data_IF_031413142486
#
_entry.id   IF_031413142486
#
_cell.length_a   1.000
_cell.length_b   1.000
_cell.length_c   1.000
_cell.angle_alpha   90.00
_cell.angle_beta   90.00
_cell.angle_gamma   90.00
#
_symmetry.space_group_name_H-M   'P 1'
#
loop_
_entity.id
_entity.type
_entity.pdbx_description
1 polymer ?
#
# COMPACT_ATOMS: atom_id res chain seq x y z
N UNK A 1 -6.25 -3.34 -30.95
CA UNK A 1 -7.56 -3.95 -30.68
C UNK A 1 -8.39 -4.52 -31.68
N UNK A 2 -8.65 -5.64 -32.08
CA UNK A 2 -9.83 -6.04 -32.90
C UNK A 2 -11.06 -6.58 -31.95
N UNK A 3 -12.27 -6.14 -32.86
CA UNK A 3 -13.72 -5.86 -32.60
C UNK A 3 -14.48 -7.01 -33.60
N UNK A 4 -14.73 -8.30 -32.92
CA UNK A 4 -15.71 -9.42 -34.08
C UNK A 4 -17.09 -9.36 -33.15
N UNK A 5 -18.35 -8.94 -34.10
CA UNK A 5 -19.43 -9.34 -34.05
C UNK A 5 -19.90 -10.92 -33.83
N UNK A 6 -20.25 -11.39 -32.49
CA UNK A 6 -19.95 -13.12 -32.14
C UNK A 6 -20.96 -13.53 -32.65
N UNK A 7 -21.07 -14.92 -33.42
CA UNK A 7 -22.76 -15.92 -33.68
C UNK A 7 -22.63 -17.17 -32.57
N UNK A 8 -23.47 -18.05 -32.01
CA UNK A 8 -23.34 -19.24 -32.22
C UNK A 8 -24.52 -20.12 -32.56
N UNK A 9 -24.16 -21.00 -32.60
CA UNK A 9 -25.82 -22.16 -32.36
C UNK A 9 -25.15 -23.77 -31.52
N UNK A 10 -26.02 -24.72 -31.13
CA UNK A 10 -25.80 -25.59 -30.66
C UNK A 10 -26.64 -27.36 -31.50
N UNK A 11 -26.04 -27.66 -31.35
CA UNK A 11 -26.28 -29.24 -31.92
C UNK A 11 -26.51 -29.27 -33.67
N UNK A 12 -27.91 -29.83 -33.63
CA UNK A 12 -28.25 -29.42 -35.41
C UNK A 12 -28.73 -28.07 -35.61
N UNK A 13 -29.30 -27.28 -34.69
CA UNK A 13 -29.50 -25.91 -35.03
C UNK A 13 -29.22 -25.23 -36.44
N UNK A 14 -30.34 -25.00 -37.55
CA UNK A 14 -29.64 -24.39 -38.60
C UNK A 14 -29.48 -22.65 -38.76
N UNK A 15 -29.96 -22.24 -37.40
CA UNK A 15 -30.03 -20.38 -37.57
C UNK A 15 -28.73 -20.63 -36.25
N UNK A 16 -28.31 -19.17 -36.79
CA UNK A 16 -27.32 -18.59 -35.67
C UNK A 16 -27.65 -17.75 -35.36
N UNK A 17 -27.31 -17.84 -33.63
CA UNK A 17 -27.74 -16.45 -33.00
C UNK A 17 -26.71 -15.37 -32.55
N UNK A 18 -27.20 -14.31 -32.44
CA UNK A 18 -26.30 -12.76 -32.26
C UNK A 18 -25.75 -13.34 -30.91
N UNK A 19 -24.13 -13.33 -30.59
CA UNK A 19 -23.91 -13.66 -29.41
C UNK A 19 -22.93 -12.56 -28.82
N UNK A 20 -22.05 -12.16 -27.68
CA UNK A 20 -21.45 -11.09 -27.31
C UNK A 20 -20.16 -10.97 -28.32
N UNK A 21 -19.57 -9.45 -28.73
CA UNK A 21 -18.40 -9.16 -29.10
C UNK A 21 -17.41 -9.60 -28.68
N UNK A 22 -16.50 -9.96 -29.26
CA UNK A 22 -14.84 -10.41 -28.33
C UNK A 22 -14.31 -9.28 -29.18
N UNK A 23 -13.65 -9.42 -27.84
CA UNK A 23 -12.47 -8.47 -28.24
C UNK A 23 -11.09 -8.85 -28.12
N UNK A 24 -10.10 -8.81 -28.81
CA UNK A 24 -9.17 -9.29 -29.06
C UNK A 24 -7.58 -8.64 -29.15
N UNK A 25 -6.74 -8.79 -28.02
CA UNK A 25 -5.36 -7.26 -28.35
C UNK A 25 -4.20 -8.50 -27.91
N UNK A 26 -2.97 -8.96 -28.72
CA UNK A 26 -2.36 -9.83 -28.78
C UNK A 26 -1.08 -8.86 -29.21
N UNK A 27 -0.08 -8.99 -27.90
CA UNK A 27 1.68 -8.04 -28.24
C UNK A 27 2.51 -8.36 -27.75
N UNK A 28 3.42 -9.03 -27.98
CA UNK A 28 4.31 -9.72 -27.25
C UNK A 28 5.86 -9.10 -27.70
N UNK A 29 5.49 -7.78 -28.20
CA UNK A 29 6.91 -6.49 -28.92
C UNK A 29 6.36 -6.05 -30.13
N UNK A 30 5.41 -7.01 -30.48
CA UNK A 30 5.10 -6.37 -32.45
C UNK A 30 3.53 -6.81 -32.08
N UNK A 31 2.78 -6.37 -32.95
CA UNK A 31 1.06 -6.56 -32.87
C UNK A 31 1.16 -8.28 -33.61
N UNK A 32 0.50 -9.20 -32.86
CA UNK A 32 0.22 -10.29 -33.40
C UNK A 32 -1.29 -10.75 -34.27
N UNK A 33 -0.91 -11.04 -35.14
CA UNK A 33 -2.18 -10.94 -36.00
C UNK A 33 -2.08 -12.72 -35.79
N UNK A 34 -3.39 -13.24 -35.04
CA UNK A 34 -3.38 -14.69 -34.64
C UNK A 34 -4.35 -15.42 -35.91
N UNK A 35 -3.67 -16.68 -36.66
CA UNK A 35 -4.51 -17.97 -37.36
C UNK A 35 -5.48 -18.55 -36.42
N UNK A 36 -4.91 -18.45 -35.31
CA UNK A 36 -5.72 -19.53 -34.19
C UNK A 36 -5.06 -19.25 -32.96
N UNK A 37 -6.75 -18.87 -32.28
CA UNK A 37 -6.26 -18.35 -31.17
C UNK A 37 -8.04 -19.42 -29.82
N UNK A 38 -6.84 -19.61 -28.83
CA UNK A 38 -7.68 -20.78 -27.76
C UNK A 38 -7.57 -20.15 -26.66
N UNK A 39 -8.91 -20.44 -26.15
CA UNK A 39 -8.56 -19.75 -24.35
C UNK A 39 -9.47 -20.55 -23.47
N UNK A 40 -9.42 -20.56 -21.95
CA UNK A 40 -10.19 -21.10 -20.74
C UNK A 40 -10.46 -20.07 -19.92
N UNK A 41 -11.09 -20.15 -19.08
CA UNK A 41 -12.18 -18.81 -18.83
C UNK A 41 -12.41 -20.29 -16.89
N UNK A 42 -12.62 -18.97 -16.09
CA UNK A 42 -12.96 -19.72 -14.70
C UNK A 42 -13.39 -20.45 -13.84
N UNK A 43 -14.72 -20.13 -14.99
CA UNK A 43 -16.05 -21.35 -14.72
C UNK A 43 -15.92 -22.50 -15.64
N UNK A 44 -14.21 -22.80 -16.26
CA UNK A 44 -14.54 -23.77 -16.86
C UNK A 44 -14.51 -24.28 -18.67
N UNK A 45 -15.53 -22.91 -19.45
CA UNK A 45 -15.70 -22.82 -20.44
C UNK A 45 -14.21 -22.76 -21.19
N UNK A 46 -14.42 -23.29 -22.33
CA UNK A 46 -13.39 -23.06 -23.35
C UNK A 46 -13.52 -22.75 -24.45
N UNK A 47 -12.83 -21.94 -25.46
CA UNK A 47 -13.26 -21.94 -26.82
C UNK A 47 -11.91 -21.87 -27.82
N UNK A 48 -12.30 -22.16 -28.96
CA UNK A 48 -11.19 -22.29 -29.39
C UNK A 48 -11.45 -21.57 -31.52
N UNK A 49 -10.97 -20.77 -31.66
CA UNK A 49 -11.19 -20.10 -33.42
C UNK A 49 -10.18 -20.08 -33.97
N UNK A 50 -9.87 -20.67 -35.09
CA UNK A 50 -9.24 -20.38 -36.39
C UNK A 50 -10.19 -18.87 -37.20
N UNK A 51 -8.97 -18.22 -37.74
CA UNK A 51 -8.90 -16.58 -38.58
C UNK A 51 -8.55 -16.91 -39.72
N UNK A 52 -9.72 -16.20 -40.86
CA UNK A 52 -9.37 -16.37 -42.16
C UNK A 52 -8.24 -15.26 -42.04
N UNK A 53 -6.98 -15.79 -42.97
CA UNK A 53 -6.16 -15.24 -43.70
C UNK A 53 -6.09 -13.39 -43.34
N UNK A 54 -6.83 -12.93 -43.67
CA UNK A 54 -7.24 -11.21 -43.56
C UNK A 54 -7.89 -11.07 -42.24
N UNK A 55 -8.09 -11.53 -41.25
CA UNK A 55 -8.70 -11.60 -40.33
C UNK A 55 -9.68 -10.92 -40.03
N UNK A 56 -10.84 -10.98 -41.14
CA UNK A 56 -12.06 -10.64 -41.36
C UNK A 56 -13.13 -11.57 -41.29
N UNK A 57 -12.87 -12.83 -40.60
CA UNK A 57 -13.91 -13.58 -40.04
C UNK A 57 -13.21 -14.91 -39.09
N UNK A 58 -13.41 -15.46 -38.07
CA UNK A 58 -13.15 -16.52 -37.20
C UNK A 58 -14.38 -17.21 -37.35
N UNK A 59 -14.24 -18.95 -37.06
CA UNK A 59 -15.08 -19.94 -37.01
C UNK A 59 -14.24 -21.17 -35.82
N UNK A 60 -14.88 -21.69 -35.15
CA UNK A 60 -14.79 -22.75 -34.09
C UNK A 60 -15.51 -23.21 -33.69
N UNK A 61 -15.61 -23.46 -32.04
CA UNK A 61 -16.41 -23.81 -30.87
C UNK A 61 -16.05 -23.30 -29.56
N UNK A 62 -17.34 -23.40 -28.65
CA UNK A 62 -17.31 -23.34 -27.18
C UNK A 62 -18.04 -24.50 -26.48
N UNK A 63 -16.78 -25.12 -25.66
CA UNK A 63 -17.01 -26.10 -24.77
C UNK A 63 -17.70 -25.41 -23.34
N UNK A 64 -18.86 -25.97 -22.85
CA UNK A 64 -19.51 -25.02 -21.84
C UNK A 64 -19.34 -25.96 -20.52
N UNK A 65 -19.00 -25.14 -19.21
CA UNK A 65 -18.70 -26.36 -18.13
C UNK A 65 -19.70 -27.34 -17.90
N UNK A 66 -20.71 -27.52 -18.25
CA UNK A 66 -22.02 -28.90 -17.91
C UNK A 66 -20.98 -29.88 -19.17
N UNK A 67 -20.30 -29.71 -20.13
CA UNK A 67 -19.76 -30.57 -21.29
C UNK A 67 -20.11 -30.38 -22.98
N UNK A 68 -21.62 -29.49 -22.98
CA UNK A 68 -22.18 -29.17 -23.83
C UNK A 68 -21.25 -28.02 -24.98
N UNK A 69 -21.57 -28.17 -26.19
CA UNK A 69 -20.82 -27.63 -26.95
C UNK A 69 -21.37 -27.03 -27.87
N UNK A 70 -21.09 -25.37 -28.39
CA UNK A 70 -21.86 -24.59 -29.44
C UNK A 70 -20.78 -24.17 -30.23
N UNK A 71 -21.49 -24.11 -31.51
CA UNK A 71 -20.35 -23.88 -32.91
C UNK A 71 -20.30 -22.32 -32.79
N UNK A 72 -19.20 -21.36 -33.31
CA UNK A 72 -19.50 -20.15 -32.28
C UNK A 72 -18.72 -19.41 -33.77
N UNK A 73 -19.50 -18.41 -35.00
CA UNK A 73 -18.49 -17.52 -35.74
C UNK A 73 -18.80 -16.12 -35.39
N UNK A 74 -17.40 -15.45 -36.01
CA UNK A 74 -17.57 -13.70 -36.06
C UNK A 74 -16.94 -13.20 -37.34
N UNK A 75 -17.63 -12.01 -37.29
CA UNK A 75 -16.94 -11.15 -38.40
C UNK A 75 -16.36 -10.07 -37.32
N UNK A 76 -15.40 -9.50 -38.43
CA UNK A 76 -14.87 -8.12 -37.82
C UNK A 76 -15.38 -6.73 -37.70
N UNK A 77 -15.38 -6.37 -36.95
CA UNK A 77 -16.32 -4.87 -37.01
C UNK A 77 -15.44 -3.61 -36.73
N UNK A 78 -14.68 -3.69 -36.19
CA UNK A 78 -13.56 -2.87 -35.96
C UNK A 78 -12.06 -2.73 -35.53
N UNK A 79 -11.24 -1.72 -35.84
CA UNK A 79 -10.06 -2.07 -34.43
C UNK A 79 -9.58 -0.49 -34.23
N UNK A 80 -9.50 -0.51 -33.05
CA UNK A 80 -9.56 0.60 -31.69
C UNK A 80 -7.91 0.34 -30.90
N UNK A 81 -7.62 1.53 -30.58
CA UNK A 81 -6.80 1.32 -29.42
C UNK A 81 -6.94 0.69 -28.28
N UNK A 82 -6.61 -0.38 -27.74
CA UNK A 82 -6.45 -1.17 -26.77
C UNK A 82 -7.05 -0.24 -25.29
N UNK A 83 -7.69 -0.62 -24.86
CA UNK A 83 -8.64 -0.41 -23.57
C UNK A 83 -8.75 -1.70 -21.99
N UNK A 84 -7.82 -1.48 -21.32
CA UNK A 84 -7.94 -2.25 -20.72
C UNK A 84 -6.94 -3.95 -20.93
N UNK A 85 -7.36 -5.05 -20.18
CA UNK A 85 -6.19 -6.19 -20.58
C UNK A 85 -5.21 -6.19 -19.36
N UNK A 86 -4.25 -7.30 -20.04
CA UNK A 86 -3.10 -7.62 -18.75
C UNK A 86 -2.07 -6.88 -19.87
N UNK A 87 -1.18 -6.18 -18.97
CA UNK A 87 0.44 -5.84 -19.67
C UNK A 87 1.25 -6.62 -18.64
N UNK A 88 1.89 -7.41 -19.48
CA UNK A 88 3.42 -8.23 -18.17
C UNK A 88 4.66 -8.12 -18.93
N UNK A 89 5.67 -7.97 -17.77
CA UNK A 89 6.87 -7.66 -17.73
C UNK A 89 7.30 -8.77 -17.99
N UNK A 90 8.37 -9.34 -19.15
CA UNK A 90 8.29 -10.82 -19.40
C UNK A 90 10.27 -11.63 -19.03
N UNK A 91 10.11 -12.71 -18.30
CA UNK A 91 11.14 -13.02 -18.30
C UNK A 91 11.53 -13.91 -19.20
N UNK A 92 12.64 -13.82 -20.45
CA UNK A 92 13.08 -14.36 -21.68
C UNK A 92 14.67 -14.46 -20.94
N UNK A 93 15.25 -15.62 -21.49
CA UNK A 93 16.95 -16.22 -21.00
C UNK A 93 17.75 -15.08 -21.88
N UNK A 94 17.00 -14.38 -22.91
CA UNK A 94 18.14 -13.96 -23.50
C UNK A 94 17.78 -12.17 -23.32
N UNK A 95 16.54 -11.30 -22.90
CA UNK A 95 16.14 -10.17 -22.87
C UNK A 95 14.76 -10.09 -22.25
N UNK A 96 14.43 -8.98 -21.51
CA UNK A 96 13.20 -8.77 -20.73
C UNK A 96 11.97 -8.16 -21.80
N UNK A 97 11.31 -8.19 -21.80
CA UNK A 97 10.63 -7.81 -22.72
C UNK A 97 8.91 -7.16 -22.20
N UNK A 98 8.45 -7.33 -23.14
CA UNK A 98 6.58 -7.04 -22.62
C UNK A 98 5.89 -7.64 -23.60
N UNK A 99 4.73 -7.96 -22.76
CA UNK A 99 3.50 -8.68 -23.16
C UNK A 99 2.18 -7.75 -22.85
N UNK A 100 1.45 -7.58 -23.62
CA UNK A 100 -0.13 -6.91 -23.88
C UNK A 100 -1.14 -8.14 -24.35
N UNK A 101 -1.98 -8.46 -23.45
CA UNK A 101 -3.09 -9.76 -23.66
C UNK A 101 -4.44 -8.60 -23.60
N UNK A 102 -5.38 -8.82 -24.38
CA UNK A 102 -6.94 -9.06 -23.95
C UNK A 102 -7.51 -10.25 -24.67
N UNK A 103 -7.83 -10.66 -24.15
CA UNK A 103 -9.49 -11.75 -24.93
C UNK A 103 -10.18 -11.24 -23.71
N UNK A 104 -11.49 -11.19 -24.36
CA UNK A 104 -12.84 -10.51 -24.26
C UNK A 104 -13.78 -11.32 -24.54
N UNK A 105 -14.56 -12.11 -24.12
CA UNK A 105 -15.65 -12.74 -24.85
C UNK A 105 -17.10 -12.33 -24.30
N UNK A 106 -17.22 -11.41 -23.41
CA UNK A 106 -18.43 -10.97 -22.81
C UNK A 106 -19.44 -11.89 -21.89
N UNK A 107 -18.38 -13.12 -21.63
CA UNK A 107 -18.85 -14.02 -20.19
C UNK A 107 -18.71 -12.60 -19.01
N UNK A 108 -17.57 -12.12 -18.78
CA UNK A 108 -17.22 -11.60 -17.29
C UNK A 108 -16.58 -12.70 -16.78
N UNK A 109 -16.17 -13.69 -17.24
CA UNK A 109 -15.40 -14.32 -16.45
C UNK A 109 -13.79 -14.58 -16.66
N UNK A 110 -12.90 -15.00 -15.43
CA UNK A 110 -12.06 -14.59 -15.69
C UNK A 110 -11.25 -15.37 -16.49
N UNK A 111 -10.28 -14.86 -17.25
CA UNK A 111 -9.07 -15.56 -18.02
C UNK A 111 -8.26 -16.92 -17.42
N UNK A 112 -7.90 -18.27 -17.46
CA UNK A 112 -7.28 -19.08 -16.80
C UNK A 112 -6.05 -19.03 -17.73
N UNK A 113 -6.33 -19.58 -19.26
CA UNK A 113 -5.31 -19.68 -20.03
C UNK A 113 -5.39 -19.31 -21.29
N UNK A 114 -4.52 -18.97 -22.13
CA UNK A 114 -4.86 -18.42 -23.45
C UNK A 114 -3.75 -18.99 -24.39
N UNK A 115 -4.31 -19.72 -25.81
CA UNK A 115 -2.94 -20.27 -26.93
C UNK A 115 -3.33 -19.61 -27.86
N UNK A 116 -2.19 -19.33 -28.74
CA UNK A 116 -2.27 -18.90 -29.92
C UNK A 116 -0.81 -18.97 -31.09
N UNK A 117 -1.85 -19.26 -32.13
CA UNK A 117 -0.89 -19.63 -33.38
C UNK A 117 -0.72 -18.18 -34.59
N UNK A 118 0.21 -18.16 -34.81
CA UNK A 118 0.26 -16.57 -35.63
C UNK A 118 0.74 -17.28 -37.21
N UNK A 119 0.40 -16.85 -38.48
CA UNK A 119 0.25 -17.07 -39.40
C UNK A 119 2.10 -17.42 -39.83
N UNK A 120 2.79 -16.83 -39.13
CA UNK A 120 4.43 -16.92 -39.68
C UNK A 120 4.65 -18.04 -38.75
N UNK A 121 4.48 -19.18 -38.02
CA UNK A 121 4.26 -20.46 -37.54
C UNK A 121 4.98 -20.46 -36.39
N UNK A 122 4.82 -18.75 -35.59
CA UNK A 122 4.84 -18.24 -34.24
C UNK A 122 3.96 -19.23 -33.12
N UNK A 123 4.03 -19.76 -32.07
CA UNK A 123 3.09 -20.49 -31.02
C UNK A 123 3.18 -19.55 -29.70
N UNK A 124 2.45 -20.05 -28.97
CA UNK A 124 2.23 -18.93 -27.64
C UNK A 124 1.28 -20.20 -26.63
N UNK A 125 1.50 -20.24 -25.75
CA UNK A 125 0.41 -21.18 -24.48
C UNK A 125 0.93 -20.54 -23.59
N UNK A 126 0.08 -19.89 -22.31
CA UNK A 126 -0.10 -19.13 -21.24
C UNK A 126 -0.74 -19.77 -20.11
N UNK A 127 -0.48 -20.04 -18.84
CA UNK A 127 -1.78 -20.28 -18.35
C UNK A 127 -1.40 -18.85 -17.15
N UNK A 128 -2.40 -18.21 -16.90
CA UNK A 128 -2.67 -17.04 -16.31
C UNK A 128 -2.85 -17.83 -14.82
N UNK A 129 -1.93 -17.51 -13.77
CA UNK A 129 -2.13 -17.11 -12.30
C UNK A 129 -2.62 -16.29 -12.14
N UNK A 130 -3.93 -17.26 -10.90
CA UNK A 130 -4.70 -15.87 -10.10
C UNK A 130 -4.37 -15.76 -8.61
N UNK A 131 -4.38 -15.74 -7.78
CA UNK A 131 -4.25 -15.30 -6.25
C UNK A 131 -5.19 -16.14 -5.79
N UNK A 132 -6.64 -15.63 -6.58
CA UNK A 132 -8.22 -16.03 -6.02
C UNK A 132 -8.46 -17.50 -6.30
N UNK A 133 -9.46 -18.57 -5.62
CA UNK A 133 -9.72 -19.95 -6.19
C UNK A 133 -10.69 -19.60 -7.46
N UNK A 134 -11.79 -18.52 -7.02
CA UNK A 134 -12.51 -18.22 -8.27
C UNK A 134 -11.55 -17.58 -9.57
N UNK A 135 -10.20 -17.03 -9.62
CA UNK A 135 -9.63 -16.66 -10.83
C UNK A 135 -9.57 -15.43 -11.14
N UNK A 136 -11.03 -14.80 -10.09
CA UNK A 136 -11.16 -12.87 -9.64
C UNK A 136 -9.36 -12.54 -9.28
N UNK A 137 -9.79 -10.96 -9.65
CA UNK A 137 -8.24 -10.48 -9.14
C UNK A 137 -9.22 -10.28 -7.60
N UNK A 138 -10.43 -10.26 -7.40
CA UNK A 138 -10.95 -10.05 -6.26
C UNK A 138 -10.92 -11.50 -4.94
N UNK A 139 -9.70 -11.29 -3.96
CA UNK A 139 -9.62 -12.12 -2.86
C UNK A 139 -10.11 -12.05 -1.44
N UNK A 140 -10.99 -11.25 -1.67
CA UNK A 140 -12.03 -11.04 -0.29
C UNK A 140 -12.83 -12.10 0.24
N UNK A 141 -12.92 -13.62 -0.26
CA UNK A 141 -13.30 -14.53 -0.31
C UNK A 141 -12.16 -15.69 0.38
N UNK A 142 -10.83 -15.36 0.22
CA UNK A 142 -10.05 -15.34 1.21
C UNK A 142 -9.87 -15.21 2.87
N UNK A 143 -10.46 -14.34 2.99
CA UNK A 143 -10.66 -14.20 4.63
C UNK A 143 -11.05 -14.63 5.54
N UNK A 144 -10.06 -15.24 6.56
CA UNK A 144 -10.62 -16.27 7.16
C UNK A 144 -11.23 -15.75 8.48
N UNK A 145 -10.52 -14.58 9.11
CA UNK A 145 -11.28 -13.98 9.97
C UNK A 145 -11.46 -12.75 10.34
N UNK A 146 -12.37 -11.50 10.56
CA UNK A 146 -12.82 -10.30 10.65
C UNK A 146 -12.44 -10.14 11.86
N UNK A 147 -12.09 -8.76 12.68
CA UNK A 147 -11.86 -8.34 14.19
C UNK A 147 -12.35 -6.96 13.66
N UNK A 148 -13.10 -6.50 14.98
CA UNK A 148 -13.29 -4.74 14.87
C UNK A 148 -12.90 -3.79 16.32
N UNK A 149 -13.10 -3.02 16.86
CA UNK A 149 -12.93 -2.63 17.98
C UNK A 149 -13.69 -1.98 18.38
N UNK A 150 -14.85 -2.05 17.70
CA UNK A 150 -16.34 -1.89 17.87
C UNK A 150 -17.30 -2.71 17.42
N UNK A 151 -18.55 -3.38 17.59
CA UNK A 151 -19.59 -4.06 17.13
C UNK A 151 -20.62 -3.98 17.68
N UNK A 152 -21.74 -3.94 16.63
CA UNK A 152 -22.94 -3.98 17.55
C UNK A 152 -24.07 -5.01 17.38
N UNK A 153 -23.40 -6.67 18.03
CA UNK A 153 -23.95 -7.49 18.01
C UNK A 153 -25.01 -7.72 18.20
N UNK A 154 -25.94 -6.81 19.66
CA UNK A 154 -27.56 -6.74 19.38
C UNK A 154 -28.55 -6.63 18.02
N UNK A 155 -28.16 -6.11 17.69
CA UNK A 155 -28.67 -5.86 16.52
C UNK A 155 -28.01 -6.34 14.56
N UNK A 156 -26.92 -7.61 15.02
CA UNK A 156 -26.30 -8.12 14.17
C UNK A 156 -25.60 -7.70 13.11
N UNK A 157 -25.09 -6.04 13.59
CA UNK A 157 -24.24 -5.25 13.01
C UNK A 157 -22.62 -5.21 13.24
N UNK A 158 -22.52 -6.24 12.57
CA UNK A 158 -21.08 -6.85 13.40
C UNK A 158 -19.84 -6.82 11.99
N UNK A 159 -18.53 -6.97 12.60
CA UNK A 159 -17.63 -6.86 11.24
C UNK A 159 -17.35 -8.13 10.33
N UNK A 160 -18.26 -9.30 10.97
CA UNK A 160 -18.30 -10.50 9.98
C UNK A 160 -19.14 -9.86 8.53
N UNK A 161 -19.91 -9.27 8.77
CA UNK A 161 -20.73 -8.46 7.75
C UNK A 161 -20.10 -8.28 6.39
N UNK A 162 -18.91 -7.37 6.94
CA UNK A 162 -18.04 -6.57 6.21
C UNK A 162 -17.32 -7.15 4.52
N UNK A 163 -17.86 -8.88 4.96
CA UNK A 163 -17.29 -9.68 3.83
C UNK A 163 -18.27 -10.77 3.48
N UNK A 164 -19.49 -10.68 3.90
CA UNK A 164 -20.22 -12.02 3.46
C UNK A 164 -20.74 -12.12 2.32
N UNK A 165 -20.94 -10.73 1.64
CA UNK A 165 -21.40 -10.51 0.19
C UNK A 165 -22.78 -9.77 0.48
N UNK A 166 -23.22 -10.03 1.98
CA UNK A 166 -24.67 -9.41 1.64
C UNK A 166 -25.05 -7.53 2.13
N UNK A 167 -26.56 -7.60 1.54
CA UNK A 167 -26.64 -6.19 2.17
C UNK A 167 -26.81 -5.49 3.84
N UNK A 168 -25.77 -6.41 4.35
CA UNK A 168 -26.32 -6.02 6.32
C UNK A 168 -24.96 -5.17 6.06
N UNK A 169 -24.50 -4.65 7.33
CA UNK A 169 -23.85 -3.46 7.85
C UNK A 169 -22.44 -4.00 8.67
N UNK A 170 -21.94 -3.26 9.04
CA UNK A 170 -21.00 -3.38 10.54
C UNK A 170 -21.26 -1.99 10.75
N UNK A 171 -21.45 -1.85 12.50
CA UNK A 171 -21.70 -0.40 13.01
C UNK A 171 -20.38 -0.59 14.13
N UNK A 172 -20.02 1.19 14.41
CA UNK A 172 -19.41 1.46 15.62
C UNK A 172 -19.98 2.60 15.94
N UNK A 173 -20.04 2.68 17.61
CA UNK A 173 -20.86 3.48 18.53
C UNK A 173 -19.96 4.89 18.71
N UNK A 174 -18.62 4.99 17.90
CA UNK A 174 -17.53 5.89 18.11
C UNK A 174 -17.25 6.01 16.30
N UNK A 175 -16.79 7.35 16.79
CA UNK A 175 -16.56 8.12 15.01
C UNK A 175 -15.12 7.53 14.32
N UNK A 176 -14.84 6.46 15.05
CA UNK A 176 -12.97 5.98 14.90
C UNK A 176 -12.85 4.65 15.10
N UNK A 177 -12.61 3.72 14.41
CA UNK A 177 -12.45 2.40 14.34
C UNK A 177 -11.23 1.74 14.07
N UNK A 178 -11.13 0.45 14.16
CA UNK A 178 -9.94 -0.40 13.80
C UNK A 178 -10.95 -1.52 13.15
N UNK A 179 -10.73 -1.85 11.66
CA UNK A 179 -11.19 -2.96 11.25
C UNK A 179 -10.14 -4.13 10.36
N UNK A 180 -9.64 -5.37 11.20
CA UNK A 180 -8.85 -6.06 10.73
C UNK A 180 -9.33 -7.50 9.92
N UNK A 181 -8.36 -8.00 9.09
CA UNK A 181 -8.64 -8.85 8.42
C UNK A 181 -7.88 -9.90 8.02
N UNK A 182 -8.07 -11.39 8.02
CA UNK A 182 -6.82 -12.09 7.99
C UNK A 182 -6.95 -13.24 7.20
N UNK A 183 -5.80 -13.08 5.85
CA UNK A 183 -5.76 -14.47 5.02
C UNK A 183 -5.36 -15.17 5.49
N UNK A 184 -5.88 -16.74 5.21
CA UNK A 184 -4.58 -18.02 5.08
C UNK A 184 -3.35 -17.78 4.67
N UNK A 185 -2.74 -17.01 3.75
CA UNK A 185 -1.42 -16.61 3.62
C UNK A 185 -1.04 -15.09 2.89
N UNK A 186 -0.16 -14.75 3.06
CA UNK A 186 0.38 -13.69 2.48
C UNK A 186 -0.17 -13.44 0.94
N UNK A 187 -1.12 -12.52 0.78
CA UNK A 187 -1.28 -11.84 -0.59
C UNK A 187 -1.21 -10.00 -0.97
N UNK A 188 -0.24 -9.73 -1.80
CA UNK A 188 -0.55 -8.29 -2.36
C UNK A 188 -1.64 -8.33 -2.66
N UNK A 189 -2.22 -7.69 -1.73
CA UNK A 189 -3.61 -6.73 -2.58
C UNK A 189 -3.39 -5.29 -2.84
N UNK A 190 -3.58 -4.54 -4.17
CA UNK A 190 -3.79 -3.76 -5.21
C UNK A 190 -4.38 -2.94 -4.77
N UNK A 191 -5.58 -3.21 -4.75
CA UNK A 191 -6.90 -2.17 -4.39
C UNK A 191 -7.88 -2.63 -3.36
N UNK A 192 -8.36 -1.91 -2.97
CA UNK A 192 -9.63 -2.05 -2.11
C UNK A 192 -10.97 -1.40 -2.20
N UNK A 193 -12.21 -2.06 -1.82
CA UNK A 193 -13.19 -1.46 -2.55
C UNK A 193 -14.22 -1.03 -0.73
N UNK A 194 -14.52 0.04 -0.85
CA UNK A 194 -15.76 0.42 0.54
C UNK A 194 -16.88 0.56 0.48
N UNK A 195 -17.90 0.13 0.59
CA UNK A 195 -19.38 0.29 0.45
C UNK A 195 -20.16 0.77 1.73
N UNK A 196 -20.54 1.57 1.26
CA UNK A 196 -21.12 2.58 2.19
C UNK A 196 -22.00 2.17 2.99
N UNK A 197 -22.87 2.23 3.92
CA UNK A 197 -23.78 1.71 4.81
C UNK A 197 -25.40 1.92 3.90
N UNK A 198 -26.39 1.62 5.02
CA UNK A 198 -27.85 1.61 3.63
C UNK A 198 -28.44 3.28 4.44
N UNK A 199 -28.55 3.70 5.39
CA UNK A 199 -29.10 4.86 6.12
C UNK A 199 -28.12 6.04 6.26
N UNK A 200 -27.42 6.19 6.93
CA UNK A 200 -26.75 7.64 7.67
C UNK A 200 -25.10 7.86 6.50
N UNK A 201 -25.33 8.87 5.99
CA UNK A 201 -24.06 8.83 5.22
C UNK A 201 -23.23 9.82 6.08
N UNK A 202 -23.58 10.20 7.43
CA UNK A 202 -22.62 10.85 8.37
C UNK A 202 -21.72 9.94 9.01
N UNK A 203 -22.41 9.06 8.67
CA UNK A 203 -21.71 7.64 9.81
C UNK A 203 -20.30 6.88 9.05
N UNK A 204 -20.89 7.23 7.21
CA UNK A 204 -19.61 6.67 6.26
C UNK A 204 -18.40 6.95 6.58
N UNK A 205 -16.78 5.83 6.64
CA UNK A 205 -15.75 6.54 6.54
C UNK A 205 -15.64 7.26 5.30
N UNK A 206 -14.52 8.76 6.08
CA UNK A 206 -14.00 9.70 5.66
C UNK A 206 -13.04 10.05 5.52
N UNK A 207 -12.08 9.50 6.75
CA UNK A 207 -10.62 9.05 6.11
C UNK A 207 -10.27 8.04 7.26
N UNK A 208 -9.30 7.32 6.20
CA UNK A 208 -8.78 6.03 6.99
C UNK A 208 -7.47 5.77 6.16
N UNK A 209 -6.50 5.07 7.26
CA UNK A 209 -5.37 4.44 6.51
C UNK A 209 -5.13 2.72 6.59
N UNK A 210 -4.77 2.16 5.33
CA UNK A 210 -5.49 1.25 5.42
C UNK A 210 -3.19 0.24 5.63
N UNK A 211 -3.69 -0.72 6.21
CA UNK A 211 -2.63 -1.15 7.12
C UNK A 211 -2.62 -2.56 6.48
N UNK A 212 -0.67 -3.41 6.30
CA UNK A 212 -0.35 -4.83 6.21
C UNK A 212 0.44 -5.10 6.86
N UNK A 213 0.05 -6.35 7.63
CA UNK A 213 1.31 -6.73 8.24
C UNK A 213 1.80 -8.30 7.79
N UNK A 214 2.61 -8.70 7.90
CA UNK A 214 3.16 -10.41 7.92
C UNK A 214 2.96 -11.53 9.36
N UNK A 215 2.57 -10.68 10.09
CA UNK A 215 3.00 -11.20 11.49
C UNK A 215 1.99 -10.92 12.71
N UNK A 216 0.99 -10.25 11.97
CA UNK A 216 0.24 -9.64 13.15
C UNK A 216 0.45 -8.35 13.81
N UNK A 217 1.49 -8.43 14.51
CA UNK A 217 2.14 -7.67 14.94
C UNK A 217 3.25 -6.22 14.72
N UNK A 218 4.04 -6.17 14.09
CA UNK A 218 4.23 -5.05 12.69
C UNK A 218 3.20 -5.08 11.63
N UNK A 219 2.72 -3.68 12.14
CA UNK A 219 1.79 -3.42 10.94
C UNK A 219 2.64 -2.16 10.45
N UNK A 220 2.39 -1.95 8.63
CA UNK A 220 2.98 -0.65 7.52
C UNK A 220 1.85 -0.28 7.27
N UNK A 221 1.42 1.21 6.47
CA UNK A 221 0.78 1.99 6.06
C UNK A 221 1.02 1.45 5.13
N UNK A 222 -0.11 0.86 3.89
CA UNK A 222 -0.26 0.77 2.89
C UNK A 222 -0.81 1.82 1.78
N UNK A 223 -2.52 2.42 2.45
CA UNK A 223 -2.80 3.27 1.38
C UNK A 223 -3.20 4.28 2.84
N UNK A 224 -2.85 5.68 2.44
CA UNK A 224 -4.23 6.62 3.51
C UNK A 224 -4.70 7.43 2.88
N UNK A 225 -6.06 7.89 3.08
CA UNK A 225 -7.46 8.74 2.55
C UNK A 225 -7.77 9.59 3.39
N UNK A 226 -8.02 10.89 3.24
CA UNK A 226 -8.74 11.82 3.68
C UNK A 226 -9.85 12.46 2.95
N UNK A 227 -10.69 12.91 3.40
CA UNK A 227 -11.35 13.69 2.52
C UNK A 227 -12.73 13.11 1.23
N UNK A 228 -13.08 11.80 2.06
CA UNK A 228 -13.63 10.76 1.13
C UNK A 228 -15.30 10.76 1.24
N UNK A 229 -15.87 10.69 0.59
CA UNK A 229 -17.66 10.94 0.45
C UNK A 229 -17.93 9.72 -0.54
N UNK A 230 -19.25 9.39 0.20
CA UNK A 230 -20.35 8.37 -0.62
C UNK A 230 -21.71 9.46 -0.90
N UNK A 231 -21.53 9.84 -2.09
CA UNK A 231 -23.28 10.26 -2.27
C UNK A 231 -24.18 9.59 -2.68
N UNK A 232 -24.01 8.04 -2.67
CA UNK A 232 -25.31 7.62 -2.93
C UNK A 232 -25.03 5.71 -1.67
N UNK A 233 -26.10 5.68 -0.98
CA UNK A 233 -26.26 4.53 -0.58
C UNK A 233 -25.90 2.82 -1.16
N UNK A 234 -25.32 1.98 -0.24
CA UNK A 234 -24.63 0.67 -0.66
C UNK A 234 -23.38 1.21 -2.10
N UNK A 235 -23.60 2.27 -2.04
CA UNK A 235 -22.80 2.91 -3.36
C UNK A 235 -21.00 2.06 -2.71
N UNK A 236 -19.68 1.49 -3.74
CA UNK A 236 -18.81 1.09 -3.66
C UNK A 236 -18.06 1.97 -3.93
N UNK A 237 -17.13 2.69 -3.59
CA UNK A 237 -15.95 3.29 -4.06
C UNK A 237 -14.70 2.29 -3.99
N UNK A 238 -13.84 2.44 -4.98
CA UNK A 238 -12.42 1.43 -5.17
C UNK A 238 -11.10 2.34 -5.03
N UNK A 239 -9.85 1.90 -3.99
CA UNK A 239 -9.37 2.69 -3.86
C UNK A 239 -7.80 1.66 -4.33
N UNK A 240 -6.77 2.65 -4.89
CA UNK A 240 -5.63 1.35 -5.05
C UNK A 240 -4.78 2.35 -4.09
N UNK A 241 -4.36 0.60 -3.94
CA UNK A 241 -3.31 1.20 -2.34
C UNK A 241 -2.05 1.84 -2.99
N UNK A 242 -1.68 2.75 -2.51
CA UNK A 242 -0.16 3.65 -2.92
C UNK A 242 0.93 2.46 -2.42
N UNK A 243 1.16 2.02 -1.98
CA UNK A 243 2.24 0.86 -1.30
C UNK A 243 1.79 -0.47 -1.41
N UNK A 244 1.51 -1.40 -2.23
CA UNK A 244 1.04 -2.70 -1.94
C UNK A 244 2.31 -3.84 -1.67
N UNK A 245 1.74 -4.42 -0.29
CA UNK A 245 2.57 -5.48 0.29
C UNK A 245 2.20 -6.67 0.02
N UNK A 246 2.88 -7.85 0.29
CA UNK A 246 2.44 -9.19 0.39
C UNK A 246 2.14 -9.29 2.23
N UNK A 247 0.86 -9.11 2.31
CA UNK A 247 0.26 -9.23 4.04
C UNK A 247 -1.01 -10.70 3.71
N UNK A 248 -0.39 -11.13 4.72
CA UNK A 248 -1.74 -12.20 5.48
C UNK A 248 -2.79 -11.46 6.17
N UNK A 249 -2.15 -10.19 7.05
CA UNK A 249 -3.15 -9.14 7.63
C UNK A 249 -3.00 -7.85 7.19
N UNK A 250 -4.88 -7.48 6.94
CA UNK A 250 -4.61 -6.10 6.60
C UNK A 250 -5.37 -5.58 7.69
N UNK A 251 -5.22 -4.03 7.96
CA UNK A 251 -5.91 -2.99 8.89
C UNK A 251 -6.45 -1.99 8.23
N UNK A 252 -7.84 -1.74 8.52
CA UNK A 252 -8.34 -0.60 8.06
C UNK A 252 -8.72 0.27 9.30
N UNK A 253 -7.91 0.80 9.23
CA UNK A 253 -7.41 2.08 10.83
C UNK A 253 -8.84 3.43 10.14
N UNK A 254 -10.36 3.38 10.31
CA UNK A 254 -10.93 4.68 10.27
C UNK A 254 -10.67 5.70 12.07
N UNK A 255 -10.23 6.75 10.89
CA UNK A 255 -9.62 7.98 11.51
C UNK A 255 -10.53 9.42 11.71
N UNK A 256 -11.60 9.02 11.07
CA UNK A 256 -12.96 9.86 10.94
C UNK A 256 -14.02 9.37 9.60
N UNK A 257 -15.30 10.47 9.93
CA UNK A 257 -16.34 9.77 9.09
C UNK A 257 -16.53 11.78 8.78
N UNK A 258 -17.64 11.83 8.77
CA UNK A 258 -18.57 13.15 7.99
C UNK A 258 -19.92 14.49 9.20
N UNK A 259 -18.57 13.88 10.48
CA UNK A 259 -18.92 14.61 11.52
C UNK A 259 -20.46 13.84 12.74
N UNK A 260 -20.47 12.39 12.51
CA UNK A 260 -21.32 11.86 13.19
C UNK A 260 -20.53 11.55 14.17
N UNK A 261 -21.39 10.74 15.81
CA UNK A 261 -20.28 10.53 16.57
C UNK A 261 -20.44 8.44 16.23
N UNK A 262 -20.91 8.43 15.30
CA UNK A 262 -21.20 6.90 14.65
C UNK A 262 -20.05 6.34 13.76
N UNK A 263 -19.78 4.86 13.41
CA UNK A 263 -19.36 4.41 12.19
C UNK A 263 -20.13 3.78 11.75
N UNK A 264 -20.65 3.71 10.56
CA UNK A 264 -20.79 2.65 9.58
C UNK A 264 -20.23 2.10 8.29
N UNK A 265 -20.17 0.94 7.64
CA UNK A 265 -19.91 0.29 6.50
C UNK A 265 -20.50 -0.69 6.32
N UNK A 266 -21.23 -1.10 5.10
CA UNK A 266 -21.48 -2.34 4.40
C UNK A 266 -20.50 -3.27 4.00
N UNK A 267 -19.69 -3.09 3.37
CA UNK A 267 -18.47 -4.51 2.90
C UNK A 267 -17.24 -3.73 3.00
N UNK A 268 -16.15 -4.39 2.59
CA UNK A 268 -14.77 -4.37 2.37
C UNK A 268 -14.56 -5.27 1.33
N UNK A 269 -13.65 -5.14 0.65
CA UNK A 269 -13.09 -5.92 -0.38
C UNK A 269 -11.81 -5.43 -0.88
N UNK A 270 -10.83 -6.90 -1.04
CA UNK A 270 -9.60 -6.50 -1.24
C UNK A 270 -9.30 -7.30 -2.74
N UNK A 271 -8.90 -6.81 -3.25
CA UNK A 271 -8.57 -6.88 -4.64
C UNK A 271 -6.72 -6.93 -5.03
N UNK A 272 -6.27 -8.22 -5.20
CA UNK A 272 -5.29 -8.90 -5.47
C UNK A 272 -4.37 -8.17 -6.31
N UNK A 273 -3.21 -7.81 -6.85
CA UNK A 273 -2.08 -8.16 -7.69
C UNK A 273 -1.18 -9.24 -7.51
N UNK A 274 -1.02 -9.54 -8.19
CA UNK A 274 0.32 -10.30 -9.23
C UNK A 274 -0.52 -11.60 -9.92
N UNK A 275 -1.88 -11.25 -10.68
CA UNK A 275 -1.73 -12.22 -12.15
C UNK A 275 -0.97 -11.78 -12.57
N UNK A 276 0.25 -13.35 -12.81
CA UNK A 276 1.24 -13.61 -13.55
C UNK A 276 1.40 -14.88 -14.82
N UNK A 277 1.70 -14.63 -15.59
CA UNK A 277 1.74 -16.08 -16.24
C UNK A 277 2.85 -16.86 -16.63
N UNK A 278 2.66 -18.23 -16.48
CA UNK A 278 3.72 -19.31 -17.28
C UNK A 278 3.21 -19.66 -18.19
N UNK A 279 4.20 -20.53 -19.16
CA UNK A 279 3.88 -21.63 -19.91
C UNK A 279 5.06 -21.11 -21.21
N UNK A 280 4.70 -21.36 -22.51
CA UNK A 280 5.67 -21.52 -23.11
C UNK A 280 5.33 -20.65 -24.84
N UNK A 281 6.53 -20.43 -25.35
CA UNK A 281 6.63 -19.82 -26.39
C UNK A 281 7.49 -20.20 -27.68
N UNK A 282 7.52 -20.39 -28.35
CA UNK A 282 7.68 -20.95 -29.90
C UNK A 282 7.84 -19.75 -31.48
N UNK A 283 9.03 -19.44 -31.25
CA UNK A 283 9.25 -18.88 -32.88
C UNK A 283 9.37 -19.82 -34.05
N UNK A 284 9.20 -19.36 -34.99
CA UNK A 284 8.62 -20.04 -36.34
C UNK A 284 10.93 -20.95 -36.41
N UNK A 285 10.47 -22.03 -36.48
CA UNK A 285 11.82 -22.88 -36.54
C UNK A 285 12.57 -22.99 -35.74
N UNK A 286 12.20 -22.70 -34.07
CA UNK A 286 12.57 -22.68 -33.18
C UNK A 286 12.18 -24.01 -32.29
N UNK A 287 12.80 -24.19 -30.87
CA UNK A 287 11.99 -25.09 -30.21
C UNK A 287 11.22 -24.42 -29.23
N UNK A 288 10.15 -24.67 -28.48
CA UNK A 288 9.26 -24.15 -27.85
C UNK A 288 10.40 -24.02 -26.55
N UNK A 289 10.57 -22.05 -26.07
CA UNK A 289 10.84 -22.35 -24.58
C UNK A 289 10.30 -21.67 -23.63
N UNK A 290 10.79 -21.66 -22.18
CA UNK A 290 10.03 -21.47 -20.89
C UNK A 290 9.55 -20.07 -21.54
N UNK A 291 8.17 -19.28 -20.79
CA UNK A 291 7.82 -17.99 -20.92
C UNK A 291 6.95 -17.99 -19.77
N UNK A 292 7.48 -16.79 -19.16
CA UNK A 292 6.53 -16.36 -17.94
C UNK A 292 6.89 -14.77 -17.95
N UNK A 293 5.91 -14.00 -17.03
CA UNK A 293 5.86 -12.74 -17.09
C UNK A 293 5.25 -12.57 -15.49
N UNK A 294 5.27 -11.33 -15.23
CA UNK A 294 4.91 -10.97 -13.95
C UNK A 294 3.97 -9.51 -14.45
N UNK A 295 2.74 -9.69 -13.76
CA UNK A 295 1.63 -8.12 -14.68
C UNK A 295 2.48 -6.66 -14.47
N UNK A 296 2.14 -6.08 -15.05
CA UNK A 296 2.66 -4.72 -14.65
C UNK A 296 1.82 -4.07 -13.91
N UNK A 297 1.87 -3.18 -12.65
CA UNK A 297 0.52 -2.33 -12.93
C UNK A 297 0.82 -0.79 -13.50
N UNK A 298 -0.44 -0.44 -14.04
CA UNK A 298 -0.94 0.67 -14.47
C UNK A 298 0.36 1.77 -13.97
N UNK A 299 1.29 2.72 -14.74
CA UNK A 299 2.05 3.64 -14.11
C UNK A 299 1.55 4.46 -13.35
N UNK A 300 1.96 4.60 -12.24
CA UNK A 300 1.96 5.71 -11.39
C UNK A 300 3.15 6.37 -11.28
N UNK A 301 3.14 7.87 -11.61
CA UNK A 301 4.21 8.75 -11.08
C UNK A 301 4.69 8.64 -10.30
N UNK A 302 6.06 8.97 -9.94
CA UNK A 302 6.20 9.08 -8.42
C UNK A 302 6.12 10.26 -7.99
N UNK A 303 5.23 9.84 -6.66
CA UNK A 303 5.16 11.20 -5.65
C UNK A 303 5.96 10.73 -4.66
N UNK A 304 6.41 11.98 -4.27
CA UNK A 304 7.62 12.02 -3.29
C UNK A 304 7.27 11.31 -2.11
N UNK A 305 8.65 11.34 -1.64
CA UNK A 305 8.85 10.20 -0.36
C UNK A 305 8.27 11.44 1.11
N UNK A 306 6.93 10.96 1.32
CA UNK A 306 6.56 11.30 2.53
C UNK A 306 7.21 10.63 4.06
N UNK A 307 7.32 11.10 5.08
CA UNK A 307 8.39 11.05 6.54
C UNK A 307 7.44 9.89 7.06
N UNK A 308 7.97 8.78 7.96
CA UNK A 308 7.47 7.35 8.79
C UNK A 308 6.49 8.57 9.89
N UNK A 309 5.25 7.39 10.09
CA UNK A 309 4.52 6.78 10.99
C UNK A 309 4.80 6.37 11.98
N UNK A 310 4.52 7.67 13.20
CA UNK A 310 4.78 6.65 14.79
C UNK A 310 3.84 5.77 15.67
N UNK A 311 4.42 5.01 16.59
CA UNK A 311 3.68 4.32 17.19
C UNK A 311 2.76 4.92 18.48
N UNK A 312 1.66 4.63 18.88
CA UNK A 312 1.06 4.89 19.79
C UNK A 312 2.21 5.33 21.63
N UNK A 313 3.33 4.10 21.52
CA UNK A 313 3.90 4.15 22.58
C UNK A 313 5.30 5.37 22.35
N UNK A 314 5.42 5.56 21.24
CA UNK A 314 6.47 6.51 21.28
C UNK A 314 6.02 7.94 21.48
N UNK A 315 4.65 8.01 21.01
CA UNK A 315 3.69 9.30 21.36
C UNK A 315 3.77 9.61 22.87
N UNK A 316 2.95 8.19 22.94
CA UNK A 316 3.20 8.44 24.95
C UNK A 316 4.31 9.16 25.65
N UNK A 317 5.54 7.87 25.44
CA UNK A 317 6.74 8.54 25.87
C UNK A 317 7.17 9.73 25.95
N UNK A 318 7.09 10.36 24.66
CA UNK A 318 7.67 11.97 24.97
C UNK A 318 6.43 12.54 25.32
N UNK A 319 5.30 12.50 25.21
CA UNK A 319 3.88 13.25 25.69
C UNK A 319 3.90 13.26 27.80
N UNK A 320 4.21 12.30 27.29
CA UNK A 320 4.69 11.72 29.20
C UNK A 320 6.03 12.00 30.30
N UNK A 321 6.95 12.60 29.41
CA UNK A 321 8.01 13.39 29.73
C UNK A 321 7.86 14.34 31.10
N UNK A 322 8.29 14.09 32.18
CA UNK A 322 7.68 15.32 33.19
C UNK A 322 8.89 16.44 32.37
N UNK A 323 9.75 16.18 32.11
CA UNK A 323 10.48 17.46 32.12
C UNK A 323 11.31 17.10 30.36
N UNK A 324 12.09 18.00 30.07
CA UNK A 324 12.34 18.18 28.33
C UNK A 324 13.19 16.95 28.08
N UNK A 325 12.47 15.93 26.76
CA UNK A 325 13.16 14.79 26.91
C UNK A 325 14.20 14.94 26.10
N UNK A 326 15.15 13.71 26.08
CA UNK A 326 16.54 13.49 25.83
C UNK A 326 15.74 12.13 25.40
N UNK A 327 15.80 12.12 23.72
CA UNK A 327 15.54 10.90 23.10
C UNK A 327 17.25 9.92 22.89
N UNK A 328 17.09 8.90 22.95
CA UNK A 328 17.97 7.98 22.44
C UNK A 328 17.40 7.38 20.93
N UNK A 329 18.19 7.58 19.77
CA UNK A 329 18.21 7.40 18.25
C UNK A 329 19.21 6.63 17.83
N UNK A 330 19.86 6.10 18.58
CA UNK A 330 21.34 5.35 18.15
C UNK A 330 21.10 4.20 19.28
N UNK A 331 21.16 3.10 19.04
CA UNK A 331 20.78 1.77 19.68
C UNK A 331 21.99 0.61 19.28
N UNK A 332 22.97 1.06 18.23
CA UNK A 332 24.08 0.14 17.97
C UNK A 332 25.38 -0.26 18.92
N UNK A 333 25.57 0.65 19.93
CA UNK A 333 27.22 0.94 20.66
C UNK A 333 26.79 1.22 22.51
N UNK A 334 26.33 -0.02 22.80
CA UNK A 334 26.16 0.47 24.60
C UNK A 334 27.22 1.44 25.02
N UNK A 335 28.30 0.96 24.60
CA UNK A 335 29.96 1.24 25.56
C UNK A 335 29.84 2.96 25.31
N UNK A 336 29.46 3.39 23.95
CA UNK A 336 29.51 4.66 23.84
C UNK A 336 28.01 5.93 24.27
N UNK A 337 27.15 4.89 24.19
CA UNK A 337 26.01 5.24 24.94
C UNK A 337 26.66 5.39 26.58
N UNK A 338 26.91 4.79 27.39
CA UNK A 338 27.31 4.78 28.68
C UNK A 338 28.40 5.91 28.61
N UNK A 339 29.10 6.20 28.00
CA UNK A 339 30.39 7.20 27.40
C UNK A 339 29.39 8.51 28.06
N UNK A 340 28.65 8.62 26.67
CA UNK A 340 27.89 9.72 26.49
C UNK A 340 27.00 10.29 27.58
N UNK A 341 26.24 9.20 27.99
CA UNK A 341 25.36 9.37 29.26
C UNK A 341 25.98 10.17 29.98
N UNK A 342 26.87 9.35 30.80
CA UNK A 342 27.69 10.04 31.63
C UNK A 342 28.18 11.42 31.51
N UNK A 343 28.73 11.85 30.40
CA UNK A 343 29.09 13.33 30.34
C UNK A 343 27.95 14.23 30.48
N UNK A 344 26.48 13.76 29.79
CA UNK A 344 25.95 14.64 29.54
C UNK A 344 24.97 14.60 31.00
N UNK A 345 25.16 13.56 31.65
CA UNK A 345 24.68 13.68 33.18
C UNK A 345 25.14 14.30 34.56
N UNK A 346 26.40 14.77 33.81
CA UNK A 346 27.66 15.04 35.05
C UNK A 346 27.31 16.71 35.19
N UNK A 347 27.31 16.72 36.74
CA UNK A 347 27.22 17.92 37.17
C UNK A 347 27.99 18.98 36.97
N UNK A 348 27.73 20.23 36.54
CA UNK A 348 28.29 21.32 36.47
C UNK A 348 28.42 22.46 37.46
N UNK A 349 29.64 23.13 37.14
CA UNK A 349 29.72 24.34 38.17
C UNK A 349 29.19 25.27 37.93
N UNK A 350 27.81 25.86 38.85
CA UNK A 350 27.62 27.23 38.24
C UNK A 350 27.99 27.95 39.17
N UNK A 351 27.27 29.55 39.06
CA UNK A 351 27.71 30.57 40.11
C UNK A 351 27.11 30.60 41.66
N UNK A 352 26.52 29.80 41.94
CA UNK A 352 26.02 29.20 43.14
C UNK A 352 25.59 27.34 43.29
N UNK A 353 26.82 26.61 42.97
CA UNK A 353 26.81 25.38 43.60
C UNK A 353 26.84 24.05 41.51
N UNK A 354 26.72 23.47 41.99
CA UNK A 354 26.66 22.31 41.05
C UNK A 354 25.00 22.12 40.56
N UNK A 355 24.77 22.46 39.33
CA UNK A 355 23.56 22.26 38.60
C UNK A 355 23.86 20.47 37.49
N UNK A 356 22.61 19.86 37.15
CA UNK A 356 22.37 18.69 36.49
C UNK A 356 21.38 19.15 35.60
N UNK A 357 21.53 18.48 34.40
CA UNK A 357 20.42 18.59 33.15
C UNK A 357 19.36 18.56 33.54
N UNK A 358 18.22 18.70 33.79
CA UNK A 358 16.60 19.01 33.77
C UNK A 358 16.24 18.07 33.02
N UNK A 359 16.51 17.00 32.34
CA UNK A 359 15.75 16.49 31.18
C UNK A 359 15.47 14.86 31.81
N UNK A 360 14.45 14.36 31.07
CA UNK A 360 13.57 13.17 31.14
C UNK A 360 14.06 12.19 29.70
N UNK A 361 14.79 11.29 30.10
CA UNK A 361 15.49 10.05 29.17
C UNK A 361 14.05 9.34 28.61
N UNK A 362 14.22 9.44 27.33
CA UNK A 362 13.41 8.30 26.57
C UNK A 362 14.05 7.85 25.26
N UNK A 363 14.61 6.43 26.10
CA UNK A 363 15.12 5.56 25.48
C UNK A 363 14.65 4.29 25.37
N UNK A 364 13.68 4.44 23.96
CA UNK A 364 12.83 3.13 23.83
C UNK A 364 13.60 2.73 22.12
N UNK A 365 13.54 1.53 22.17
CA UNK A 365 14.29 0.57 21.03
C UNK A 365 13.60 1.05 19.59
N UNK A 366 12.23 1.84 19.78
CA UNK A 366 11.00 2.23 18.52
C UNK A 366 12.07 3.29 18.23
N UNK A 367 12.67 4.31 18.69
CA UNK A 367 13.47 5.66 18.48
C UNK A 367 14.37 5.29 17.44
N UNK A 368 15.01 3.75 17.45
CA UNK A 368 16.19 3.30 16.56
C UNK A 368 16.18 3.92 15.09
N UNK A 369 17.11 4.94 14.88
CA UNK A 369 17.41 5.32 13.74
C UNK A 369 16.29 6.46 13.01
N UNK A 370 15.42 7.30 13.77
CA UNK A 370 14.89 8.29 13.97
C UNK A 370 15.23 9.48 13.71
N UNK A 371 15.13 10.38 12.57
CA UNK A 371 15.45 11.97 12.47
C UNK A 371 14.88 12.91 13.25
N UNK A 372 15.60 14.26 13.15
CA UNK A 372 15.41 15.59 13.82
C UNK A 372 13.70 15.40 13.06
N UNK A 373 13.63 15.44 12.06
CA UNK A 373 12.06 15.98 11.34
C UNK A 373 11.20 15.13 11.79
N UNK A 374 11.52 13.79 12.00
CA UNK A 374 10.83 12.79 12.83
C UNK A 374 10.63 13.18 14.16
N UNK A 375 11.15 13.41 14.88
CA UNK A 375 10.68 13.43 16.44
C UNK A 375 10.18 15.18 16.35
N UNK A 376 10.15 16.45 15.84
CA UNK A 376 9.77 17.34 15.55
C UNK A 376 8.36 17.45 15.34
N UNK A 377 8.31 16.83 14.12
CA UNK A 377 6.74 15.99 13.38
C UNK A 377 6.01 15.31 14.97
N UNK A 378 6.48 14.57 15.06
CA UNK A 378 5.66 14.05 16.66
C UNK A 378 5.55 15.00 17.92
N UNK A 379 6.76 15.87 18.30
CA UNK A 379 6.72 16.64 19.46
C UNK A 379 5.59 18.04 19.21
N UNK A 380 5.52 18.25 17.61
CA UNK A 380 4.79 19.74 17.48
C UNK A 380 3.21 18.51 18.01
N UNK A 381 3.09 18.02 18.65
CA UNK A 381 1.72 17.33 18.93
C UNK A 381 1.42 17.08 20.89
N UNK A 382 2.87 17.58 21.28
CA UNK A 382 2.80 17.31 22.44
C UNK A 382 3.46 19.08 23.10
N UNK A 383 3.14 19.31 24.63
CA UNK A 383 3.39 20.63 25.40
C UNK A 383 4.73 20.70 25.11
N UNK A 384 5.87 20.33 24.66
CA UNK A 384 7.49 20.33 24.71
C UNK A 384 7.74 21.07 23.50
N UNK A 385 8.15 22.17 23.96
CA UNK A 385 9.11 23.42 23.17
C UNK A 385 10.59 23.10 22.59
N UNK A 386 10.76 22.00 22.97
CA UNK A 386 12.19 21.54 23.19
C UNK A 386 12.81 20.02 22.99
N UNK A 387 13.19 19.73 22.38
CA UNK A 387 14.11 17.98 22.56
C UNK A 387 15.49 17.64 22.73
N UNK A 388 15.85 16.97 23.05
CA UNK A 388 17.36 16.70 22.93
C UNK A 388 17.61 15.49 22.70
N UNK A 389 18.54 15.15 21.22
CA UNK A 389 18.47 14.08 20.67
C UNK A 389 20.23 13.51 21.36
N UNK A 390 20.07 12.13 20.90
CA UNK A 390 21.52 11.26 21.25
C UNK A 390 21.83 9.96 19.92
N UNK A 391 22.03 10.79 19.07
CA UNK A 391 22.43 10.21 17.71
C UNK A 391 23.48 9.46 18.02
N UNK A 392 24.13 9.23 16.62
CA UNK A 392 25.09 8.31 15.87
C UNK A 392 26.00 9.50 15.94
N UNK A 393 26.03 10.18 15.78
CA UNK A 393 26.97 11.67 15.64
C UNK A 393 27.35 12.02 17.25
N UNK A 394 26.15 11.96 18.30
CA UNK A 394 26.81 12.61 19.61
C UNK A 394 27.55 11.11 20.22
N UNK A 395 26.95 9.83 19.45
CA UNK A 395 27.91 8.48 20.20
C UNK A 395 29.40 8.49 19.76
N UNK A 396 29.39 9.16 18.05
CA UNK A 396 30.78 8.74 18.02
C UNK A 396 31.96 9.80 18.07
N UNK A 397 31.67 11.14 18.42
CA UNK A 397 32.24 11.94 18.51
C UNK A 397 32.85 12.16 20.21
N UNK A 398 34.14 12.44 20.30
CA UNK A 398 34.71 12.45 22.13
C UNK A 398 34.20 13.47 22.62
N UNK A 399 33.53 14.89 21.91
CA UNK A 399 33.25 15.69 22.59
C UNK A 399 31.72 15.61 23.28
N UNK A 400 31.05 14.37 22.83
CA UNK A 400 29.34 14.36 22.57
C UNK A 400 28.49 15.23 22.31
N UNK A 401 28.09 16.15 21.40
CA UNK A 401 27.61 16.80 21.32
C UNK A 401 25.81 16.36 20.84
N UNK A 402 25.21 16.42 21.99
CA UNK A 402 24.04 16.14 21.71
C UNK A 402 23.14 17.26 20.49
N UNK A 403 22.53 16.73 19.93
CA UNK A 403 21.30 17.90 18.79
C UNK A 403 20.58 18.24 19.45
N UNK A 404 19.98 19.75 19.48
CA UNK A 404 19.04 20.14 20.07
C UNK A 404 18.05 20.87 19.40
N UNK A 405 16.56 20.50 19.49
CA UNK A 405 16.24 20.79 18.38
C UNK A 405 14.99 21.51 19.42
N UNK A 406 14.14 22.90 18.74
CA UNK A 406 13.16 23.39 18.97
C UNK A 406 11.86 23.08 18.21
N UNK A 407 10.77 23.01 18.54
CA UNK A 407 9.47 22.39 18.02
C UNK A 407 8.97 23.91 18.43
N UNK A 408 8.18 24.29 17.28
CA UNK A 408 7.14 25.30 16.94
C UNK A 408 6.66 24.75 16.16
N UNK A 409 4.62 25.92 16.20
CA UNK A 409 3.50 25.33 15.18
C UNK A 409 3.59 26.17 13.65
N UNK A 410 4.73 27.22 13.95
CA UNK A 410 4.88 28.22 12.43
C UNK A 410 6.43 27.86 12.00
N UNK A 411 7.42 26.92 12.32
CA UNK A 411 8.20 26.62 11.71
C UNK A 411 7.85 25.37 10.47
N UNK A 412 8.54 25.98 9.08
CA UNK A 412 8.49 25.13 7.74
C UNK A 412 9.59 24.05 7.91
N UNK A 413 10.31 23.87 8.70
CA UNK A 413 11.38 22.68 9.60
C UNK A 413 11.95 22.70 10.53
N UNK A 414 12.20 21.80 11.17
CA UNK A 414 12.58 21.61 12.98
C UNK A 414 14.05 22.82 12.63
N UNK A 415 14.36 23.81 13.95
CA UNK A 415 15.51 24.81 14.01
C UNK A 415 16.47 23.85 15.04
N UNK A 416 17.47 23.44 14.65
CA UNK A 416 18.46 22.70 15.31
C UNK A 416 19.80 23.19 15.58
N UNK A 417 20.62 22.88 16.73
CA UNK A 417 21.70 22.88 16.27
C UNK A 417 22.54 22.03 17.38
N UNK A 418 23.83 21.74 17.78
CA UNK A 418 24.14 21.15 18.54
C UNK A 418 24.84 21.60 19.78
N UNK A 419 24.95 20.98 21.20
CA UNK A 419 25.98 21.51 21.85
C UNK A 419 26.50 20.49 22.78
N UNK A 420 27.53 20.96 23.44
CA UNK A 420 28.05 19.97 24.50
C UNK A 420 27.79 19.74 25.76
N UNK A 421 27.61 18.80 26.00
CA UNK A 421 27.26 18.41 27.44
C UNK A 421 27.21 19.55 28.73
N UNK A 422 28.14 20.08 28.02
CA UNK A 422 28.55 21.75 29.62
C UNK A 422 27.67 22.15 29.01
N UNK A 423 27.47 22.60 27.70
CA UNK A 423 26.48 23.99 27.46
C UNK A 423 24.88 23.80 27.70
N UNK A 424 24.65 22.16 27.45
CA UNK A 424 23.24 21.84 27.23
C UNK A 424 22.61 22.12 28.48
N UNK A 425 23.47 22.70 29.45
CA UNK A 425 22.53 23.15 31.01
C UNK A 425 21.81 24.28 31.04
N UNK A 426 22.61 25.41 30.30
CA UNK A 426 22.39 26.42 30.14
C UNK A 426 21.31 26.80 29.22
N UNK A 427 21.43 26.05 28.12
CA UNK A 427 20.12 25.69 26.65
C UNK A 427 19.18 25.42 27.52
N UNK A 428 18.82 24.68 28.24
CA UNK A 428 17.87 24.02 29.11
C UNK A 428 16.97 24.87 30.35
N UNK A 429 18.48 25.51 30.80
CA UNK A 429 17.73 26.21 31.75
C UNK A 429 17.23 27.88 31.43
N UNK A 430 18.08 28.47 30.37
CA UNK A 430 17.90 29.60 29.97
C UNK A 430 16.76 29.58 29.00
N UNK A 431 16.49 28.92 27.93
CA UNK A 431 15.33 28.56 27.59
C UNK A 431 13.88 28.32 28.52
N UNK A 432 14.07 27.59 29.39
CA UNK A 432 12.92 27.14 30.29
C UNK A 432 12.62 28.96 31.25
N UNK A 433 13.16 29.47 31.19
CA UNK A 433 13.12 30.66 31.89
C UNK A 433 12.85 32.11 31.24
N UNK A 434 12.74 31.82 29.68
CA UNK A 434 12.87 32.72 28.96
C UNK A 434 13.62 33.65 29.07
N UNK A 435 14.94 33.82 29.66
CA UNK A 435 16.11 34.76 29.57
C UNK A 435 16.83 35.05 28.55
N UNK A 436 16.96 34.23 27.33
CA UNK A 436 17.33 34.12 25.95
C UNK A 436 16.56 33.75 25.41
N UNK A 437 16.50 33.87 23.80
CA UNK A 437 15.84 33.35 22.89
C UNK A 437 16.78 31.98 22.08
N UNK A 438 16.32 31.63 21.09
CA UNK A 438 16.77 30.43 20.33
C UNK A 438 18.29 31.23 19.74
N UNK A 439 17.46 32.18 19.26
CA UNK A 439 18.82 33.20 18.28
C UNK A 439 20.04 33.32 18.85
N UNK A 440 19.91 33.48 20.14
CA UNK A 440 21.18 33.83 21.01
C UNK A 440 22.15 32.74 21.23
N UNK A 441 21.59 32.06 21.22
CA UNK A 441 21.95 30.77 21.41
C UNK A 441 22.69 29.86 20.03
N UNK A 442 21.98 30.18 19.11
CA UNK A 442 22.14 29.33 17.62
C UNK A 442 22.71 29.67 16.56
N UNK A 443 22.87 31.29 16.91
CA UNK A 443 24.02 32.55 16.22
C UNK A 443 25.53 32.42 17.31
N UNK A 444 25.41 31.73 18.15
CA UNK A 444 26.56 31.82 18.94
C UNK A 444 27.42 30.28 18.89
N UNK A 445 27.10 29.11 18.03
CA UNK A 445 27.54 28.30 17.97
C UNK A 445 28.91 28.19 17.23
N UNK A 446 30.34 27.93 17.02
CA UNK A 446 31.50 27.66 16.50
C UNK A 446 31.20 27.20 14.82
N UNK A 447 32.25 27.29 14.36
CA UNK A 447 32.08 27.39 12.79
C UNK A 447 31.87 25.63 12.07
N UNK A 448 31.79 24.79 13.23
CA UNK A 448 31.56 23.78 12.97
C UNK A 448 30.10 23.03 13.17
N UNK A 449 29.48 24.12 14.04
CA UNK A 449 27.53 24.16 14.39
C UNK A 449 27.32 23.84 15.66
N UNK A 450 28.64 23.59 16.56
CA UNK A 450 28.69 23.44 18.09
C UNK A 450 28.80 24.07 18.96
N UNK A 451 27.65 24.38 20.05
CA UNK A 451 27.78 25.18 20.49
C UNK A 451 28.67 24.65 22.28
N UNK A 452 29.79 25.34 22.58
CA UNK A 452 30.50 24.78 23.74
C UNK A 452 30.81 25.93 24.60
N UNK A 453 30.24 27.22 24.44
CA UNK A 453 30.58 27.84 25.64
C UNK A 453 29.18 28.30 26.71
N UNK A 454 29.72 27.98 27.83
CA UNK A 454 28.51 28.98 29.03
C UNK A 454 28.32 30.40 29.18
N UNK A 455 26.77 30.60 28.93
CA UNK A 455 26.06 31.71 29.16
C UNK A 455 26.49 32.37 30.53
N UNK A 456 26.75 31.66 31.20
CA UNK A 456 26.42 32.00 32.73
C UNK A 456 27.95 31.57 33.63
N UNK A 457 28.97 31.98 33.01
CA UNK A 457 30.26 32.55 32.80
C UNK A 457 30.50 33.88 33.51
#
# INVERSE_FOLDING_TARGET
MLTFRMFWRTGDETGWRPGHPLLVHLDDGARVAPEHLSWGTADGAQTSLGFSPDLATCYGHRSLPTGAVAEVRGELSGEDEPRGGYEFDTEFEETPGRLRLLVDDGSGEPLRWVAWRDGTGGACSLALRSESPSGSADVTDLVTSVWATADHPEMGEVAANLVDGTHSKWFAPYPRAALEFRLPRPVVVERYVLTSGNDAPDRDPAAWTLRGSADGHRWHALDSRTGQSFPGRHQSRTYRIADPAACDHYRLDITGNNGSPHLQLAAVRFLAGTAGFTGHRQRAGHFPVAYRGLRTPPSAAPADSDPPVWTSAAFEALRSAASTPIVRTDFSDPQAWEAAWSDITAPQGYWDGEVVLGATLVARPEFDGWTAGDLAALLSRTDHDLVFVVDAVTLASPEHPVLVIEVGPDHDRPRTFRATPHALVDVETQLSIANMDWEDFSESTDPDGVLRASFAD
#
